data_IF_434208459270
#
_entry.id   IF_434208459270
#
_cell.length_a   1.000
_cell.length_b   1.000
_cell.length_c   1.000
_cell.angle_alpha   90.00
_cell.angle_beta   90.00
_cell.angle_gamma   90.00
#
_symmetry.space_group_name_H-M   'P 1'
#
loop_
_entity.id
_entity.type
_entity.pdbx_description
1 polymer ?
#
# COMPACT_ATOMS: atom_id res chain seq x y z
N UNK A 1 -4.99 -10.33 -7.51
CA UNK A 1 -5.93 -9.47 -7.45
C UNK A 1 -6.70 -8.96 -8.46
N UNK A 2 -7.90 -9.23 -8.88
CA UNK A 2 -8.34 -8.23 -10.07
C UNK A 2 -8.07 -6.92 -10.62
N UNK A 3 -7.58 -6.18 -9.31
CA UNK A 3 -7.21 -4.63 -9.81
C UNK A 3 -5.93 -4.86 -10.28
N UNK A 4 -5.10 -5.83 -10.10
CA UNK A 4 -3.37 -5.78 -10.28
C UNK A 4 -3.62 -5.94 -12.24
N UNK A 5 -4.28 -6.86 -12.93
CA UNK A 5 -4.76 -6.82 -14.48
C UNK A 5 -4.84 -5.33 -14.57
N UNK A 6 -5.88 -4.77 -14.30
CA UNK A 6 -6.74 -3.24 -14.73
C UNK A 6 -5.58 -2.27 -14.70
N UNK A 7 -4.32 -2.41 -13.37
CA UNK A 7 -3.77 -1.32 -13.36
C UNK A 7 -2.09 -2.10 -14.24
N UNK A 8 -2.40 -3.03 -14.92
CA UNK A 8 -1.19 -3.42 -15.66
C UNK A 8 -0.88 -3.20 -17.21
N UNK A 9 -2.90 -2.98 -17.62
CA UNK A 9 -3.34 -2.80 -19.26
C UNK A 9 -3.33 -1.19 -19.35
N UNK A 10 -4.11 -1.01 -18.66
CA UNK A 10 -4.39 0.27 -18.66
C UNK A 10 -3.86 1.36 -18.44
N UNK A 11 -3.54 2.63 -19.82
CA UNK A 11 -2.94 3.36 -18.95
C UNK A 11 -3.93 4.74 -18.52
N UNK A 12 -4.12 4.30 -17.42
CA UNK A 12 -5.10 4.98 -16.48
C UNK A 12 -5.19 6.36 -16.40
N UNK A 13 -6.28 7.21 -17.20
CA UNK A 13 -6.07 8.80 -16.67
C UNK A 13 -7.21 8.79 -15.22
N UNK A 14 -6.40 10.21 -14.96
CA UNK A 14 -6.58 10.93 -13.91
C UNK A 14 -7.80 10.91 -13.37
N UNK A 15 -8.88 11.29 -14.57
CA UNK A 15 -10.23 11.65 -14.51
C UNK A 15 -10.74 10.45 -14.04
N UNK A 16 -10.77 9.19 -14.57
CA UNK A 16 -11.01 7.57 -14.31
C UNK A 16 -10.90 6.95 -13.12
N UNK A 17 -9.64 7.23 -12.47
CA UNK A 17 -9.53 6.86 -10.74
C UNK A 17 -9.54 7.68 -10.11
N UNK A 18 -9.84 9.17 -10.34
CA UNK A 18 -10.15 10.43 -8.67
C UNK A 18 -10.81 9.58 -8.15
N UNK A 19 -12.34 9.66 -8.78
CA UNK A 19 -13.64 8.91 -7.73
C UNK A 19 -13.09 7.42 -6.84
N UNK A 20 -12.20 6.80 -7.43
CA UNK A 20 -11.89 5.47 -6.45
C UNK A 20 -10.71 6.38 -5.11
N UNK A 21 -9.77 7.07 -5.87
CA UNK A 21 -8.84 7.78 -4.90
C UNK A 21 -9.42 8.34 -4.02
N UNK A 22 -10.56 9.62 -4.02
CA UNK A 22 -11.35 10.31 -3.07
C UNK A 22 -12.47 9.36 -2.81
N UNK A 23 -12.90 7.63 -2.77
CA UNK A 23 -13.69 7.07 -1.72
C UNK A 23 -12.96 6.73 -1.34
N UNK A 24 -11.34 5.94 -1.23
CA UNK A 24 -10.47 5.49 -0.48
C UNK A 24 -10.04 6.70 0.63
N UNK A 25 -9.82 7.76 0.34
CA UNK A 25 -9.00 8.68 1.15
C UNK A 25 -10.61 9.50 2.20
N UNK A 26 -11.92 9.62 1.38
CA UNK A 26 -12.66 10.27 2.57
C UNK A 26 -13.55 9.55 2.72
N UNK A 27 -13.86 8.39 2.18
CA UNK A 27 -15.08 6.95 2.93
C UNK A 27 -14.09 5.99 3.48
N UNK A 28 -13.19 4.87 3.19
CA UNK A 28 -12.61 3.86 3.44
C UNK A 28 -11.75 4.26 4.54
N UNK A 29 -11.01 4.88 4.43
CA UNK A 29 -9.58 5.35 5.42
C UNK A 29 -10.29 5.67 6.90
N UNK A 30 -11.05 6.29 6.68
CA UNK A 30 -11.96 7.02 8.04
C UNK A 30 -13.32 5.84 8.43
N UNK A 31 -13.64 4.99 7.35
CA UNK A 31 -14.30 4.37 8.36
C UNK A 31 -13.48 2.70 8.39
N UNK A 32 -12.57 2.67 8.51
CA UNK A 32 -11.47 2.06 8.98
C UNK A 32 -11.17 1.81 10.06
N UNK A 33 -10.67 3.43 10.65
CA UNK A 33 -10.36 3.89 12.10
C UNK A 33 -11.35 4.05 12.79
N UNK A 34 -12.64 4.34 12.13
CA UNK A 34 -13.59 5.25 13.06
C UNK A 34 -13.81 6.32 13.91
N UNK A 35 -13.33 6.98 12.72
CA UNK A 35 -13.37 8.15 12.86
C UNK A 35 -12.42 9.31 11.50
N UNK A 36 -12.48 10.72 11.70
CA UNK A 36 -11.80 11.50 10.85
C UNK A 36 -10.32 11.16 10.61
N UNK A 37 -9.84 11.39 9.49
CA UNK A 37 -8.30 11.30 9.40
C UNK A 37 -7.96 12.51 9.01
N UNK A 38 -6.98 12.72 9.09
CA UNK A 38 -5.80 13.95 8.69
C UNK A 38 -5.45 13.41 7.29
N UNK A 39 -5.48 14.67 6.39
CA UNK A 39 -4.23 14.83 5.10
C UNK A 39 -3.17 14.18 5.58
N UNK A 40 -2.13 14.19 5.90
CA UNK A 40 -1.10 13.51 6.19
C UNK A 40 -0.74 12.13 6.91
N UNK A 41 -1.98 12.04 7.07
CA UNK A 41 -2.38 10.52 7.88
C UNK A 41 -2.86 9.96 6.69
N UNK A 42 -3.75 10.29 6.05
CA UNK A 42 -3.87 9.25 4.90
C UNK A 42 -2.67 9.15 3.88
N UNK A 43 -1.56 10.15 3.17
CA UNK A 43 -0.92 9.52 2.87
C UNK A 43 -0.17 8.75 3.46
N UNK A 44 0.51 8.72 4.85
CA UNK A 44 0.87 7.46 5.29
C UNK A 44 0.28 6.58 5.33
N UNK A 45 -1.34 5.98 5.05
CA UNK A 45 -2.04 5.01 5.10
C UNK A 45 -2.36 4.64 3.37
N UNK A 46 -1.82 5.78 2.88
CA UNK A 46 -1.74 4.95 1.31
C UNK A 46 -0.47 4.10 1.34
N UNK A 47 0.40 4.25 2.17
CA UNK A 47 1.63 3.38 1.80
C UNK A 47 1.30 2.40 1.86
N UNK A 48 2.59 1.19 1.19
CA UNK A 48 2.47 -0.18 2.09
C UNK A 48 2.65 -0.41 3.28
N UNK A 49 2.50 -1.73 3.95
CA UNK A 49 2.67 -1.77 5.11
C UNK A 49 4.03 -1.55 5.83
N UNK A 50 5.32 -2.07 5.31
CA UNK A 50 6.37 -1.92 5.74
C UNK A 50 6.77 -0.75 5.59
N UNK A 51 6.02 0.20 5.27
CA UNK A 51 6.78 1.91 5.19
C UNK A 51 5.73 2.54 6.37
N UNK A 52 4.61 2.01 7.02
CA UNK A 52 3.63 1.97 8.02
C UNK A 52 2.67 2.27 7.24
N UNK A 53 2.51 2.18 6.14
CA UNK A 53 0.89 2.76 5.79
C UNK A 53 -0.07 1.21 5.73
N UNK A 54 -1.36 0.74 4.98
CA UNK A 54 -1.95 0.01 5.57
C UNK A 54 -2.35 -1.42 3.98
N UNK A 55 -0.88 -0.94 3.36
CA UNK A 55 -1.34 -1.74 1.31
C UNK A 55 -2.23 -1.33 0.89
N UNK A 56 -3.45 -0.54 1.36
CA UNK A 56 -4.21 -0.11 0.71
C UNK A 56 -3.62 0.88 -0.06
N UNK A 57 -3.11 1.18 -1.69
CA UNK A 57 -2.38 2.11 -2.28
C UNK A 57 -2.89 2.92 -3.38
N UNK A 58 -2.90 3.94 -3.38
CA UNK A 58 -3.55 4.50 -4.27
C UNK A 58 -3.56 4.34 -5.10
N UNK A 59 -4.54 4.34 -6.30
CA UNK A 59 -4.90 3.82 -7.48
C UNK A 59 -4.01 4.18 -8.48
N UNK A 60 -3.66 5.90 -8.67
CA UNK A 60 -3.49 6.48 -9.82
C UNK A 60 -1.50 6.30 -9.40
N UNK A 61 -0.95 5.99 -8.22
CA UNK A 61 0.38 5.72 -7.83
C UNK A 61 0.77 4.49 -8.81
N UNK A 62 -0.50 3.05 -8.11
CA UNK A 62 -0.29 2.00 -8.19
C UNK A 62 0.08 1.71 -10.33
N UNK A 63 -1.29 2.72 -10.93
CA UNK A 63 -1.42 2.51 -12.47
C UNK A 63 -0.05 3.30 -13.05
N UNK A 64 0.52 4.05 -12.26
CA UNK A 64 1.74 4.98 -13.00
C UNK A 64 3.21 4.13 -12.87
N UNK A 65 2.83 3.56 -11.76
CA UNK A 65 4.14 2.52 -11.55
C UNK A 65 4.18 0.84 -12.35
N UNK A 66 2.98 0.79 -12.33
CA UNK A 66 2.23 -0.73 -13.13
C UNK A 66 2.59 -1.26 -14.62
N UNK A 67 1.70 -0.07 -15.32
CA UNK A 67 1.67 -0.01 -16.87
C UNK A 67 3.25 0.14 -17.55
N UNK A 68 3.87 1.10 -16.87
CA UNK A 68 5.37 0.85 -17.34
C UNK A 68 5.93 -0.32 -17.23
N UNK A 69 5.96 -0.96 -15.82
CA UNK A 69 6.90 -2.17 -15.48
C UNK A 69 6.22 -3.30 -16.34
N UNK A 70 4.78 -3.34 -16.97
CA UNK A 70 4.23 -4.38 -17.57
C UNK A 70 5.12 -3.94 -19.37
N UNK A 71 4.75 -2.77 -19.72
CA UNK A 71 5.27 -2.72 -21.12
C UNK A 71 6.73 -3.05 -20.95
N UNK A 72 7.70 -2.44 -20.26
CA UNK A 72 8.96 -2.95 -20.10
C UNK A 72 9.16 -4.54 -19.95
N UNK A 73 8.67 -5.51 -19.34
CA UNK A 73 8.61 -6.56 -18.72
C UNK A 73 8.04 -7.27 -20.65
N UNK A 74 6.98 -6.93 -20.79
CA UNK A 74 6.79 -7.87 -22.11
C UNK A 74 7.23 -7.37 -23.41
N UNK A 75 8.47 -6.30 -23.02
CA UNK A 75 8.87 -5.79 -24.59
C UNK A 75 9.26 -6.75 -25.59
N UNK A 76 10.39 -7.85 -24.91
CA UNK A 76 10.61 -8.87 -26.24
C UNK A 76 9.89 -9.39 -26.60
N UNK A 77 8.52 -10.07 -26.37
CA UNK A 77 7.60 -10.52 -26.75
C UNK A 77 6.57 -9.65 -27.82
N UNK A 78 6.51 -8.67 -27.19
CA UNK A 78 5.73 -7.55 -28.35
C UNK A 78 6.84 -6.99 -29.48
N UNK A 79 8.02 -7.23 -29.44
CA UNK A 79 8.98 -7.27 -30.34
C UNK A 79 8.96 -8.62 -31.60
N UNK A 80 9.03 -9.95 -30.65
CA UNK A 80 9.13 -11.05 -31.70
C UNK A 80 7.73 -11.00 -32.32
N UNK A 81 6.17 -10.63 -31.40
CA UNK A 81 5.09 -10.91 -32.47
C UNK A 81 4.58 -9.65 -33.44
N UNK A 82 5.36 -8.33 -33.58
CA UNK A 82 5.65 -7.33 -34.12
C UNK A 82 6.48 -8.04 -35.25
N UNK A 83 6.90 -9.04 -35.65
CA UNK A 83 8.12 -9.30 -36.71
C UNK A 83 9.09 -8.62 -36.49
N UNK A 84 9.98 -7.74 -35.51
CA UNK A 84 10.76 -7.01 -35.09
C UNK A 84 12.11 -7.97 -34.59
N UNK A 85 11.67 -8.80 -34.17
CA UNK A 85 12.71 -9.58 -33.47
C UNK A 85 12.54 -11.44 -33.55
N UNK A 86 13.80 -12.40 -33.22
CA UNK A 86 13.34 -13.12 -33.15
C UNK A 86 13.01 -13.54 -31.71
N UNK A 87 12.11 -14.75 -31.22
CA UNK A 87 11.67 -14.60 -29.76
C UNK A 87 13.10 -15.78 -28.78
N UNK A 88 13.56 -15.31 -27.76
CA UNK A 88 14.13 -15.73 -27.01
C UNK A 88 13.45 -15.99 -25.66
N UNK A 89 13.14 -17.57 -25.06
CA UNK A 89 12.57 -17.47 -24.20
C UNK A 89 13.78 -16.82 -22.58
N UNK A 90 15.11 -17.26 -23.04
CA UNK A 90 15.97 -16.34 -22.04
C UNK A 90 15.84 -14.79 -21.80
N UNK A 91 15.96 -14.25 -22.56
CA UNK A 91 15.82 -13.09 -22.96
C UNK A 91 14.67 -12.17 -22.60
N UNK A 92 13.51 -13.35 -22.04
CA UNK A 92 12.52 -12.55 -22.38
C UNK A 92 12.21 -12.83 -21.06
N UNK A 93 12.83 -13.80 -19.83
CA UNK A 93 12.85 -14.01 -18.38
C UNK A 93 13.89 -13.17 -18.14
N UNK A 94 15.08 -12.39 -18.74
CA UNK A 94 16.02 -11.83 -18.43
C UNK A 94 14.48 -10.56 -18.48
N UNK A 95 14.07 -9.93 -18.89
CA UNK A 95 13.88 -8.76 -19.27
C UNK A 95 12.22 -8.20 -18.54
N UNK A 96 12.14 -9.36 -17.96
CA UNK A 96 10.78 -9.42 -16.86
C UNK A 96 11.75 -9.10 -15.44
N UNK A 97 12.73 -9.75 -15.23
CA UNK A 97 13.36 -9.51 -13.62
C UNK A 97 13.99 -8.15 -13.42
N UNK A 98 14.36 -7.90 -14.83
CA UNK A 98 15.39 -6.87 -14.49
C UNK A 98 14.10 -5.41 -14.53
N UNK A 99 12.80 -5.27 -15.10
CA UNK A 99 11.85 -4.78 -15.26
C UNK A 99 11.03 -4.39 -14.02
N UNK A 100 10.86 -5.12 -13.37
CA UNK A 100 9.95 -5.63 -12.37
C UNK A 100 11.20 -5.35 -11.03
N UNK A 101 12.45 -5.65 -11.02
CA UNK A 101 13.42 -5.22 -9.90
C UNK A 101 13.49 -3.96 -9.97
N UNK A 102 13.36 -3.20 -11.26
CA UNK A 102 13.64 -1.75 -11.56
C UNK A 102 12.50 -1.05 -10.99
N UNK A 103 11.43 -1.43 -11.25
CA UNK A 103 10.15 -0.85 -10.88
C UNK A 103 10.08 -0.96 -9.54
N UNK A 104 10.11 -2.31 -8.69
CA UNK A 104 10.20 -2.52 -7.32
C UNK A 104 11.54 -1.00 -6.74
N UNK A 105 12.08 -1.27 -7.15
CA UNK A 105 13.54 -0.06 -6.37
C UNK A 105 12.97 1.04 -6.61
N UNK A 106 12.38 1.59 -7.68
CA UNK A 106 11.81 2.97 -7.62
C UNK A 106 10.52 2.96 -6.83
N UNK A 107 9.73 2.50 -6.54
CA UNK A 107 8.84 2.40 -5.27
C UNK A 107 9.18 2.70 -4.02
N UNK A 108 10.60 1.78 -4.20
CA UNK A 108 10.62 1.63 -2.16
C UNK A 108 11.43 3.22 -1.62
N UNK A 109 12.11 3.16 -2.92
CA UNK A 109 12.79 5.45 -2.71
C UNK A 109 11.40 6.07 -2.66
N UNK A 110 10.23 6.12 -3.55
CA UNK A 110 9.41 6.66 -3.76
C UNK A 110 8.71 6.76 -2.34
N UNK A 111 8.24 5.75 -1.71
CA UNK A 111 7.63 5.37 -0.69
C UNK A 111 8.07 5.95 0.52
N UNK A 112 9.53 5.77 0.73
CA UNK A 112 10.48 6.16 1.52
C UNK A 112 10.48 7.61 1.79
N UNK A 113 10.70 8.41 0.83
CA UNK A 113 10.62 9.93 0.18
C UNK A 113 8.85 10.35 1.07
N UNK A 114 8.34 10.04 0.32
CA UNK A 114 6.64 10.06 0.99
C UNK A 114 6.54 10.27 2.31
N UNK A 115 7.14 8.66 3.01
CA UNK A 115 6.88 8.34 4.38
C UNK A 115 7.98 9.63 5.20
N UNK A 116 9.02 10.37 4.89
CA UNK A 116 9.48 11.06 5.31
C UNK A 116 9.17 12.21 5.08
N UNK A 117 8.49 12.64 3.80
CA UNK A 117 7.86 14.05 4.36
C UNK A 117 6.58 14.13 5.26
N UNK A 118 6.11 13.07 5.19
CA UNK A 118 4.43 13.12 5.97
C UNK A 118 4.58 12.66 7.44
N UNK A 119 5.91 12.29 8.10
CA UNK A 119 6.20 11.98 9.37
C UNK A 119 5.70 13.34 10.05
N UNK A 120 6.71 14.48 10.09
CA UNK A 120 6.34 15.35 10.69
C UNK A 120 5.35 16.65 10.85
N UNK A 121 4.38 15.89 10.07
CA UNK A 121 3.03 16.54 9.91
C UNK A 121 1.86 15.79 10.80
N UNK A 122 2.41 14.88 11.48
CA UNK A 122 1.93 13.82 12.40
C UNK A 122 2.53 14.09 13.77
N UNK A 123 1.15 13.96 14.66
CA UNK A 123 1.83 14.74 16.26
C UNK A 123 2.42 13.97 17.12
N UNK A 124 3.69 14.58 17.89
CA UNK A 124 4.86 14.04 18.79
C UNK A 124 4.46 12.61 18.92
N UNK A 125 3.15 12.58 19.71
CA UNK A 125 3.02 11.02 20.37
C UNK A 125 3.10 9.94 19.09
N UNK A 126 2.58 10.04 17.99
CA UNK A 126 1.79 9.07 17.12
C UNK A 126 3.16 8.69 16.17
N UNK A 127 3.42 9.86 16.17
CA UNK A 127 4.85 10.26 15.13
C UNK A 127 5.76 8.83 15.80
N UNK A 128 6.05 9.08 16.94
CA UNK A 128 6.86 8.01 17.85
C UNK A 128 5.96 6.33 17.72
N UNK A 129 4.82 5.86 17.52
CA UNK A 129 4.55 4.93 17.78
C UNK A 129 5.23 4.49 15.65
N UNK A 130 4.36 5.56 14.74
CA UNK A 130 4.68 5.23 13.74
C UNK A 130 5.86 4.60 13.57
N UNK A 131 7.09 5.53 14.19
CA UNK A 131 8.74 4.80 13.80
C UNK A 131 8.83 3.84 14.36
N UNK A 132 8.56 3.80 15.63
CA UNK A 132 8.85 2.61 16.39
C UNK A 132 7.87 0.92 15.28
N UNK A 133 6.81 1.09 15.08
CA UNK A 133 6.34 0.34 13.96
C UNK A 133 6.88 0.00 12.86
N UNK A 134 7.61 1.05 12.02
CA UNK A 134 8.38 0.89 11.31
C UNK A 134 9.81 0.53 11.53
N UNK A 135 10.28 0.33 12.94
CA UNK A 135 11.87 -0.26 13.29
C UNK A 135 11.54 -1.32 13.59
N UNK A 136 10.13 -1.83 13.77
CA UNK A 136 9.99 -3.18 14.77
C UNK A 136 9.87 -4.14 13.66
N UNK A 137 9.13 -3.72 12.76
CA UNK A 137 8.25 -4.07 11.39
C UNK A 137 7.16 -4.91 11.78
N UNK A 138 6.82 -4.40 12.62
CA UNK A 138 5.24 -5.23 13.53
C UNK A 138 3.72 -4.65 12.42
N UNK A 139 4.09 -4.47 11.16
CA UNK A 139 3.13 -4.61 10.65
C UNK A 139 2.85 -5.55 9.71
N UNK A 140 3.25 -6.70 9.99
CA UNK A 140 3.42 -8.33 9.35
C UNK A 140 1.35 -8.92 9.19
N UNK A 141 0.99 -8.85 10.44
CA UNK A 141 -0.41 -8.76 10.16
C UNK A 141 -1.85 -8.29 9.39
N UNK A 142 -0.73 -7.38 8.61
CA UNK A 142 -2.03 -6.76 7.76
C UNK A 142 -1.68 -7.11 6.30
N UNK A 143 -0.82 -8.01 6.09
CA UNK A 143 0.14 -8.34 4.62
C UNK A 143 -0.23 -10.03 4.94
N UNK A 144 -1.03 -10.60 5.79
CA UNK A 144 -0.64 -11.90 6.18
C UNK A 144 -2.39 -12.19 5.81
N UNK A 145 -2.00 -13.73 5.25
CA UNK A 145 -3.61 -13.90 4.82
C UNK A 145 -4.32 -14.58 6.14
N UNK A 146 -5.38 -14.12 6.42
CA UNK A 146 -6.04 -14.45 7.21
C UNK A 146 -6.29 -16.10 7.57
N UNK A 147 -6.22 -16.67 8.65
CA UNK A 147 -6.49 -18.24 8.71
C UNK A 147 -7.02 -18.22 10.22
N UNK A 148 -7.87 -19.26 10.57
CA UNK A 148 -8.30 -20.26 11.56
C UNK A 148 -7.30 -20.44 12.45
N UNK A 149 -6.65 -21.49 11.38
CA UNK A 149 -5.96 -22.64 11.65
C UNK A 149 -4.47 -22.09 12.14
N UNK A 150 -3.71 -20.76 11.73
CA UNK A 150 -2.73 -20.09 12.04
C UNK A 150 -3.08 -19.29 13.22
N UNK A 151 -4.35 -19.19 13.61
CA UNK A 151 -4.41 -18.02 14.65
C UNK A 151 -4.15 -16.72 14.08
N UNK A 152 -4.12 -15.75 12.80
CA UNK A 152 -3.93 -14.90 12.00
C UNK A 152 -5.30 -14.17 11.27
N UNK A 153 -6.70 -15.24 11.90
CA UNK A 153 -8.16 -14.34 11.60
C UNK A 153 -8.34 -13.44 12.80
N UNK A 154 -8.41 -12.38 12.33
CA UNK A 154 -8.69 -11.21 13.33
C UNK A 154 -10.25 -10.70 12.80
N UNK A 155 -10.67 -10.80 14.19
CA UNK A 155 -12.29 -10.17 13.80
C UNK A 155 -12.34 -8.70 13.21
N UNK A 156 -13.22 -8.30 13.17
CA UNK A 156 -13.62 -7.21 12.72
C UNK A 156 -13.50 -5.93 13.88
N UNK A 157 -13.21 -5.46 15.33
CA UNK A 157 -12.88 -5.30 16.44
C UNK A 157 -11.95 -5.02 16.27
N UNK A 158 -11.07 -6.65 16.87
CA UNK A 158 -9.64 -6.89 16.86
C UNK A 158 -8.77 -6.15 15.77
N UNK A 159 -9.39 -6.20 14.34
CA UNK A 159 -8.43 -5.71 13.36
C UNK A 159 -8.23 -3.94 13.73
N UNK A 160 -9.62 -3.55 13.29
CA UNK A 160 -9.87 -1.92 14.08
C UNK A 160 -8.84 -1.69 14.90
N UNK A 161 -8.91 -2.23 16.35
CA UNK A 161 -8.05 -1.94 17.45
C UNK A 161 -7.07 -2.31 17.01
N UNK A 162 -6.37 -3.12 16.43
CA UNK A 162 -4.95 -3.24 16.05
C UNK A 162 -4.30 -1.71 15.26
N UNK A 163 -5.49 -1.55 14.38
CA UNK A 163 -4.88 -0.79 13.45
C UNK A 163 -4.76 0.58 14.10
N UNK A 164 -5.98 1.03 14.77
CA UNK A 164 -6.11 2.17 15.54
C UNK A 164 -4.24 2.47 16.81
N UNK A 165 -4.40 1.23 17.24
CA UNK A 165 -3.16 1.31 17.96
C UNK A 165 -1.70 1.74 17.47
N UNK A 166 -1.87 0.78 16.08
CA UNK A 166 -0.91 0.99 14.93
C UNK A 166 -0.31 2.17 14.57
N UNK A 167 -1.85 3.42 14.67
CA UNK A 167 -1.10 4.74 14.15
C UNK A 167 -1.60 5.95 15.43
N UNK A 168 -1.30 5.06 16.35
CA UNK A 168 -1.31 5.52 17.73
C UNK A 168 -2.54 6.35 18.59
N UNK A 169 -3.79 5.87 17.62
CA UNK A 169 -5.14 6.29 18.54
C UNK A 169 -5.69 5.62 19.46
N UNK A 170 -6.81 6.23 19.81
CA UNK A 170 -7.36 5.49 20.73
C UNK A 170 -8.53 4.50 20.03
N UNK A 171 -8.34 2.91 20.17
CA UNK A 171 -9.57 1.93 19.81
C UNK A 171 -11.13 2.85 20.33
N UNK A 172 -11.88 3.00 19.55
CA UNK A 172 -13.24 2.68 19.92
C UNK A 172 -13.92 2.36 20.99
N UNK A 173 -14.71 2.56 21.82
CA UNK A 173 -15.49 1.42 22.77
C UNK A 173 -14.55 1.20 24.17
N UNK A 174 -13.33 1.39 24.39
CA UNK A 174 -12.76 1.39 25.56
C UNK A 174 -12.72 2.68 26.27
N UNK A 175 -13.28 2.38 27.48
CA UNK A 175 -13.17 3.27 28.55
C UNK A 175 -12.00 4.46 28.78
N UNK A 176 -12.19 5.75 29.36
CA UNK A 176 -11.49 6.46 29.27
C UNK A 176 -10.38 6.04 30.72
N UNK A 177 -10.57 5.49 31.51
CA UNK A 177 -10.19 4.85 32.75
C UNK A 177 -10.80 3.81 33.03
N UNK A 178 -9.91 2.43 33.41
CA UNK A 178 -10.25 1.40 33.98
C UNK A 178 -11.09 1.57 35.47
N UNK A 179 -12.15 1.05 35.38
CA UNK A 179 -13.17 1.43 36.81
C UNK A 179 -12.44 1.28 38.02
N UNK A 180 -11.17 0.48 37.75
CA UNK A 180 -10.11 0.43 39.13
C UNK A 180 -8.75 1.15 39.39
N UNK A 181 -8.34 2.28 38.69
CA UNK A 181 -7.48 2.81 38.57
C UNK A 181 -8.10 4.65 38.41
#
# INVERSE_FOLDING_TARGET
MEWDYVFHVLLADECALSPLCEAIAKQLLPALLGGPVMPSEIELMLLPARFGGTDIRDPLDRAAAAYPASRASTKVVSKSVQGKAPFHPGDHRATIRHALTKSKQQQDVAHKTMREAALPHIDRRRHRVLSHTAKYKTSGWLTILPSTDNNTGLDAAEFRDALNMRYGRHPPGLAARCDHC
#
